data_IF_156811670678
#
_entry.id   IF_156811670678
#
_cell.length_a   1.000
_cell.length_b   1.000
_cell.length_c   1.000
_cell.angle_alpha   90.00
_cell.angle_beta   90.00
_cell.angle_gamma   90.00
#
_symmetry.space_group_name_H-M   'P 1'
#
loop_
_entity.id
_entity.type
_entity.pdbx_description
1 polymer ?
#
# COMPACT_ATOMS: atom_id res chain seq x y z
N UNK A 1 -60.35 37.01 21.67
CA UNK A 1 -58.74 36.31 22.04
C UNK A 1 -57.80 36.85 20.94
N UNK A 2 -56.55 37.20 21.29
CA UNK A 2 -55.71 38.30 20.77
C UNK A 2 -54.83 37.70 19.82
N UNK A 3 -54.21 37.84 18.27
CA UNK A 3 -53.96 38.01 17.44
C UNK A 3 -52.25 37.00 17.82
N UNK A 4 -51.79 38.05 18.53
CA UNK A 4 -50.34 37.59 19.56
C UNK A 4 -50.09 36.25 19.97
N UNK A 5 -51.21 35.87 21.23
CA UNK A 5 -51.37 34.64 21.11
C UNK A 5 -51.20 33.22 20.49
N UNK A 6 -51.58 33.64 19.30
CA UNK A 6 -51.82 32.74 18.34
C UNK A 6 -50.32 32.63 17.57
N UNK A 7 -50.08 33.20 17.53
CA UNK A 7 -48.38 33.15 16.77
C UNK A 7 -47.26 32.68 17.71
N UNK A 8 -47.00 32.78 19.00
CA UNK A 8 -46.27 32.56 20.08
C UNK A 8 -46.66 30.69 20.18
N UNK A 9 -47.93 30.58 20.07
CA UNK A 9 -48.03 28.62 20.14
C UNK A 9 -47.22 27.73 19.20
N UNK A 10 -47.64 28.76 17.64
CA UNK A 10 -47.31 28.18 16.44
C UNK A 10 -45.39 28.48 16.48
N UNK A 11 -44.71 29.04 16.47
CA UNK A 11 -43.27 28.74 17.38
C UNK A 11 -42.90 28.06 18.29
N UNK A 12 -43.26 27.86 19.35
CA UNK A 12 -43.36 26.59 20.47
C UNK A 12 -43.83 25.48 19.85
N UNK A 13 -44.67 24.82 18.82
CA UNK A 13 -44.75 23.60 18.24
C UNK A 13 -43.89 23.38 16.96
N UNK A 14 -43.34 24.43 16.48
CA UNK A 14 -41.98 24.03 15.48
C UNK A 14 -40.89 23.61 16.01
N UNK A 15 -40.74 24.58 17.30
CA UNK A 15 -39.45 23.90 17.90
C UNK A 15 -39.05 22.83 18.16
N UNK A 16 -40.42 22.06 18.59
CA UNK A 16 -40.44 20.53 19.22
C UNK A 16 -40.40 19.66 18.32
N UNK A 17 -41.23 20.32 16.60
CA UNK A 17 -40.96 19.77 15.71
C UNK A 17 -40.17 18.97 14.82
N UNK A 18 -38.65 19.92 15.07
CA UNK A 18 -37.25 20.27 14.50
C UNK A 18 -36.88 18.88 15.39
N UNK A 19 -36.71 19.04 16.60
CA UNK A 19 -36.24 17.93 17.42
C UNK A 19 -36.73 16.62 17.37
N UNK A 20 -37.48 15.91 16.81
CA UNK A 20 -38.19 15.12 16.41
C UNK A 20 -37.66 14.80 14.82
N UNK A 21 -37.54 15.36 14.04
CA UNK A 21 -37.16 15.06 12.83
C UNK A 21 -35.34 15.05 12.81
N UNK A 22 -34.69 15.47 13.42
CA UNK A 22 -33.23 15.77 13.93
C UNK A 22 -32.73 14.36 14.68
N UNK A 23 -33.69 13.78 15.46
CA UNK A 23 -33.66 12.48 16.54
C UNK A 23 -32.70 11.57 15.47
N UNK A 24 -33.48 11.13 14.34
CA UNK A 24 -32.71 9.80 13.75
C UNK A 24 -30.92 10.29 12.99
N UNK A 25 -30.70 11.87 13.05
CA UNK A 25 -29.24 12.10 12.46
C UNK A 25 -28.42 12.05 13.77
N UNK A 26 -28.89 12.47 15.07
CA UNK A 26 -28.55 12.85 16.28
C UNK A 26 -28.03 11.30 16.88
N UNK A 27 -29.18 10.37 16.96
CA UNK A 27 -28.85 8.95 17.05
C UNK A 27 -28.31 8.20 15.97
N UNK A 28 -27.92 8.74 14.65
CA UNK A 28 -27.05 7.79 13.55
C UNK A 28 -25.65 8.65 14.67
N UNK A 29 -25.53 9.81 14.59
CA UNK A 29 -24.29 10.61 15.15
C UNK A 29 -23.54 10.14 16.38
N UNK A 30 -24.57 9.62 16.90
CA UNK A 30 -24.19 8.72 18.85
C UNK A 30 -23.58 7.80 17.97
N UNK A 31 -24.82 6.95 17.31
CA UNK A 31 -24.25 5.66 17.22
C UNK A 31 -23.08 4.94 16.23
N UNK A 32 -22.54 6.71 15.22
CA UNK A 32 -20.89 5.97 14.98
C UNK A 32 -20.02 6.78 16.20
N UNK A 33 -20.54 7.67 17.01
CA UNK A 33 -19.82 7.71 18.29
C UNK A 33 -19.46 7.33 19.11
N UNK A 34 -20.13 6.21 19.08
CA UNK A 34 -20.30 4.79 19.82
C UNK A 34 -19.73 3.77 19.29
N UNK A 35 -19.57 3.70 17.76
CA UNK A 35 -18.93 2.25 17.14
C UNK A 35 -17.48 2.76 16.89
N UNK A 36 -17.31 4.14 17.41
CA UNK A 36 -15.84 4.68 16.82
C UNK A 36 -15.44 4.75 18.64
N UNK A 37 -16.04 5.25 19.40
CA UNK A 37 -15.65 4.64 20.76
C UNK A 37 -15.24 3.17 21.32
N UNK A 38 -16.42 2.04 20.53
CA UNK A 38 -16.67 0.70 20.59
C UNK A 38 -15.15 0.03 19.87
N UNK A 39 -14.81 0.48 19.06
CA UNK A 39 -13.24 0.31 17.72
C UNK A 39 -12.18 0.51 18.86
N UNK A 40 -12.21 2.00 19.45
CA UNK A 40 -10.90 2.49 20.40
C UNK A 40 -10.95 1.83 21.43
N UNK A 41 -11.67 1.10 21.79
CA UNK A 41 -12.17 0.33 23.10
C UNK A 41 -11.44 -1.22 22.57
N UNK A 42 -11.74 -1.64 21.44
CA UNK A 42 -11.69 -2.80 21.04
C UNK A 42 -10.10 -2.43 20.82
N UNK A 43 -9.39 -1.33 20.26
CA UNK A 43 -7.53 -1.43 19.94
C UNK A 43 -7.18 -1.13 21.25
N UNK A 44 -7.76 -0.88 22.64
CA UNK A 44 -7.05 -0.81 23.69
C UNK A 44 -6.99 -2.15 24.52
N UNK A 45 -8.02 -3.08 24.26
CA UNK A 45 -8.43 -4.47 24.64
C UNK A 45 -7.60 -5.44 23.82
N UNK A 46 -7.40 -4.81 22.53
CA UNK A 46 -6.47 -5.85 21.70
C UNK A 46 -4.80 -5.83 22.31
N UNK A 47 -4.63 -5.26 23.07
CA UNK A 47 -3.05 -5.39 23.73
C UNK A 47 -2.99 -6.43 24.59
N UNK A 48 -3.99 -7.08 25.11
CA UNK A 48 -3.61 -7.84 25.82
C UNK A 48 -5.11 -9.75 25.51
N UNK A 49 -4.78 -10.20 24.35
CA UNK A 49 -5.26 -11.42 24.01
C UNK A 49 -6.56 -11.88 24.02
N UNK A 50 -7.35 -10.59 23.61
CA UNK A 50 -8.90 -11.68 23.49
C UNK A 50 -9.18 -11.59 21.62
N UNK A 51 -9.31 -13.56 21.95
CA UNK A 51 -9.36 -14.03 21.01
C UNK A 51 -9.55 -13.38 19.72
N UNK A 52 -8.96 -13.82 18.60
CA UNK A 52 -9.05 -13.66 17.02
C UNK A 52 -10.12 -14.89 16.95
N UNK A 53 -10.55 -15.78 17.41
CA UNK A 53 -11.46 -16.86 17.46
C UNK A 53 -12.87 -16.34 17.89
N UNK A 54 -13.13 -15.24 18.02
CA UNK A 54 -14.32 -14.39 18.72
C UNK A 54 -14.80 -13.83 17.35
N UNK A 55 -14.34 -13.49 16.44
CA UNK A 55 -14.63 -12.86 15.00
C UNK A 55 -14.77 -14.21 14.10
N UNK A 56 -14.33 -15.37 14.37
CA UNK A 56 -14.41 -16.47 13.26
C UNK A 56 -14.29 -16.27 11.97
N UNK A 57 -15.24 -16.41 10.98
CA UNK A 57 -15.46 -16.36 9.53
C UNK A 57 -15.40 -14.98 9.39
N UNK A 58 -15.78 -14.02 9.97
CA UNK A 58 -15.82 -12.48 9.83
C UNK A 58 -14.67 -11.38 10.24
N UNK A 59 -13.49 -12.48 10.36
CA UNK A 59 -12.43 -11.40 10.44
C UNK A 59 -11.71 -10.78 9.12
N UNK A 60 -11.80 -11.29 8.11
CA UNK A 60 -11.43 -10.70 7.14
C UNK A 60 -12.67 -9.34 6.63
N UNK A 61 -14.10 -9.45 7.28
CA UNK A 61 -15.03 -8.08 6.68
C UNK A 61 -14.48 -7.13 7.68
N UNK A 62 -14.17 -7.19 8.86
CA UNK A 62 -13.80 -6.11 9.91
C UNK A 62 -12.60 -5.88 9.44
N UNK A 63 -11.60 -6.22 9.09
CA UNK A 63 -10.44 -5.86 8.57
C UNK A 63 -10.29 -5.62 7.34
N UNK A 64 -11.65 -5.48 6.43
CA UNK A 64 -11.99 -4.53 5.26
C UNK A 64 -12.34 -3.18 5.94
N UNK A 65 -13.41 -3.47 6.72
CA UNK A 65 -13.68 -2.29 7.79
C UNK A 65 -13.29 -1.25 8.32
N UNK A 66 -11.94 -1.71 9.06
CA UNK A 66 -10.83 -0.95 9.70
C UNK A 66 -9.95 -0.34 8.59
N UNK A 67 -10.09 -1.53 7.53
CA UNK A 67 -9.13 -0.78 6.47
C UNK A 67 -9.62 0.32 5.54
N UNK A 68 -10.73 0.81 5.28
CA UNK A 68 -11.88 1.75 4.79
C UNK A 68 -11.27 2.73 6.22
N UNK A 69 -11.59 2.73 7.19
CA UNK A 69 -11.94 3.48 8.15
C UNK A 69 -10.52 4.65 8.23
N UNK A 70 -9.20 3.30 8.17
CA UNK A 70 -7.78 4.09 7.90
C UNK A 70 -7.95 5.11 6.99
N UNK A 71 -8.89 4.74 5.85
CA UNK A 71 -8.56 6.05 4.60
C UNK A 71 -9.03 7.63 5.00
N UNK A 72 -10.38 7.24 5.91
CA UNK A 72 -10.21 8.79 6.94
C UNK A 72 -9.02 9.48 7.59
N UNK A 73 -8.38 8.54 8.28
CA UNK A 73 -7.00 9.20 8.44
C UNK A 73 -6.19 9.80 8.29
N UNK A 74 -5.83 8.36 7.06
CA UNK A 74 -5.15 8.82 5.69
C UNK A 74 -5.38 10.58 5.40
N UNK A 75 -6.52 10.82 4.49
CA UNK A 75 -7.07 11.75 4.56
C UNK A 75 -6.47 12.65 5.38
N UNK A 76 -6.31 12.88 6.75
CA UNK A 76 -5.85 13.84 7.68
C UNK A 76 -4.29 13.89 7.97
N UNK A 77 -3.84 13.32 7.34
CA UNK A 77 -2.38 12.80 7.64
C UNK A 77 -1.72 12.15 9.36
N UNK A 78 -3.38 11.95 9.67
CA UNK A 78 -2.78 11.21 10.68
C UNK A 78 -2.31 9.82 11.20
N UNK A 79 -0.47 10.17 11.01
CA UNK A 79 -0.06 9.05 10.73
C UNK A 79 0.29 7.69 11.89
N UNK A 80 0.38 8.15 13.34
CA UNK A 80 0.24 7.11 14.30
C UNK A 80 -1.24 6.64 14.05
N UNK A 81 -2.49 7.07 13.62
CA UNK A 81 -3.78 6.12 13.50
C UNK A 81 -3.99 5.24 12.71
N UNK A 82 -3.11 5.61 11.40
CA UNK A 82 -3.12 4.97 10.05
C UNK A 82 -1.83 3.42 10.32
N UNK A 83 -0.99 4.22 10.70
CA UNK A 83 0.01 2.55 11.14
C UNK A 83 -0.70 1.73 12.35
N UNK A 84 -1.46 2.44 13.37
CA UNK A 84 -2.52 1.42 14.15
C UNK A 84 -3.29 0.56 13.71
N UNK A 85 -4.10 1.32 12.41
CA UNK A 85 -5.08 0.82 11.81
C UNK A 85 -4.71 -0.49 11.07
N UNK A 86 -3.94 0.10 10.24
CA UNK A 86 -2.87 -0.97 9.28
C UNK A 86 -2.92 -2.32 10.02
N UNK A 87 -2.14 -1.82 11.15
CA UNK A 87 -1.22 -3.02 11.82
C UNK A 87 -2.68 -4.07 12.33
N UNK A 88 -3.75 -3.03 12.64
CA UNK A 88 -4.84 -3.89 13.53
C UNK A 88 -5.72 -5.00 11.79
N UNK A 89 -5.60 -4.01 10.63
CA UNK A 89 -6.27 -5.11 9.25
C UNK A 89 -5.32 -6.36 9.07
N UNK A 90 -3.63 -6.11 9.09
CA UNK A 90 -2.93 -7.62 8.61
C UNK A 90 -3.37 -7.96 9.97
N UNK A 91 -3.49 -8.14 11.38
CA UNK A 91 -3.12 -8.82 12.27
C UNK A 91 -4.99 -9.71 12.13
N UNK A 92 -6.03 -9.08 11.58
CA UNK A 92 -7.22 -9.55 11.19
C UNK A 92 -7.28 -10.33 10.31
N UNK A 93 -7.17 -9.81 8.83
CA UNK A 93 -6.62 -10.68 8.01
C UNK A 93 -5.06 -10.93 7.36
N UNK A 94 -4.28 -11.55 7.91
CA UNK A 94 -3.09 -11.49 7.69
C UNK A 94 -2.41 -12.06 6.16
N UNK A 95 -3.36 -12.86 5.73
CA UNK A 95 -3.26 -13.68 4.14
C UNK A 95 -3.59 -12.82 3.03
N UNK A 96 -4.14 -11.14 3.90
CA UNK A 96 -4.47 -10.33 2.52
C UNK A 96 -2.94 -9.60 1.71
N UNK A 97 -3.15 -9.98 0.77
CA UNK A 97 -1.84 -9.41 0.30
C UNK A 97 -1.86 -7.81 -0.08
N UNK A 98 -2.73 -7.26 -0.38
CA UNK A 98 -3.67 -5.76 -0.74
C UNK A 98 -3.20 -5.37 0.60
N UNK A 99 -3.37 -5.59 2.04
CA UNK A 99 -3.15 -4.45 2.87
C UNK A 99 -1.84 -5.01 3.16
N UNK A 100 -0.62 -6.01 2.67
CA UNK A 100 0.51 -5.47 3.00
C UNK A 100 1.05 -4.60 1.82
N UNK A 101 0.54 -4.92 0.75
CA UNK A 101 1.41 -3.65 -0.09
C UNK A 101 1.06 -2.64 -0.43
N UNK A 102 -0.75 -2.39 -0.12
CA UNK A 102 -0.52 -1.18 -0.13
C UNK A 102 -0.80 -0.74 1.02
N UNK A 103 -0.39 -1.10 1.95
CA UNK A 103 0.24 -0.76 3.41
C UNK A 103 1.41 -0.16 3.50
N UNK A 104 2.34 -0.80 2.63
CA UNK A 104 3.73 -0.64 2.31
C UNK A 104 4.13 0.26 1.49
N UNK A 105 2.81 0.94 0.67
CA UNK A 105 3.21 1.91 -0.29
C UNK A 105 2.23 3.44 0.47
N UNK A 106 1.47 3.56 1.50
CA UNK A 106 1.54 3.96 1.92
C UNK A 106 2.87 4.23 3.31
N UNK A 107 3.22 3.64 3.51
CA UNK A 107 4.71 4.24 4.54
C UNK A 107 5.62 4.51 3.58
N UNK A 108 5.48 3.62 2.66
CA UNK A 108 7.24 4.04 1.16
C UNK A 108 6.88 5.54 1.07
N UNK A 109 5.65 6.35 0.48
CA UNK A 109 5.24 7.28 -0.61
C UNK A 109 4.78 8.01 -0.09
N UNK A 110 3.47 7.99 1.61
CA UNK A 110 2.65 9.24 1.49
C UNK A 110 3.26 9.77 2.66
N UNK A 111 3.52 8.89 3.75
CA UNK A 111 4.35 9.49 4.79
C UNK A 111 5.61 10.46 4.85
N UNK A 112 6.59 9.92 3.78
CA UNK A 112 7.55 11.03 3.51
C UNK A 112 6.83 12.30 3.37
N UNK A 113 5.93 12.42 2.21
CA UNK A 113 5.45 13.96 1.67
C UNK A 113 4.70 14.18 2.72
N UNK A 114 4.09 13.69 4.01
CA UNK A 114 3.04 14.41 4.59
C UNK A 114 4.38 15.07 5.73
N UNK A 115 5.54 14.53 6.12
CA UNK A 115 6.73 14.62 6.59
C UNK A 115 7.39 15.89 6.06
N UNK A 116 8.13 16.24 4.65
CA UNK A 116 8.27 17.42 4.60
C UNK A 116 7.34 18.24 3.87
N UNK A 117 6.05 18.13 4.02
CA UNK A 117 5.08 18.75 3.36
C UNK A 117 4.98 19.08 1.63
N UNK A 118 3.37 19.22 1.01
CA UNK A 118 3.19 18.75 -0.09
C UNK A 118 4.36 19.86 -1.34
N UNK A 119 4.65 21.35 -0.82
CA UNK A 119 5.13 22.27 -0.98
C UNK A 119 6.78 22.04 -1.57
N UNK A 120 7.52 20.62 -0.63
CA UNK A 120 8.96 20.07 -0.41
C UNK A 120 8.86 18.85 -1.13
N UNK A 121 7.66 18.01 -1.76
CA UNK A 121 7.77 16.70 -2.18
C UNK A 121 9.48 16.67 -3.26
N UNK A 122 9.99 17.37 -3.90
CA UNK A 122 11.27 17.07 -4.64
C UNK A 122 12.30 16.92 -3.63
N UNK A 123 12.38 17.48 -2.25
CA UNK A 123 13.55 17.65 -1.71
C UNK A 123 13.79 16.17 -1.36
N UNK A 124 12.80 15.43 -1.37
CA UNK A 124 12.55 13.51 -0.59
C UNK A 124 14.14 13.21 -1.59
N UNK A 125 13.64 13.78 -2.99
CA UNK A 125 15.45 13.16 -3.96
C UNK A 125 16.13 14.10 -4.25
N UNK A 126 16.71 15.49 -3.81
CA UNK A 126 17.72 16.13 -3.86
C UNK A 126 18.04 17.08 -2.34
N UNK A 127 17.80 16.86 -2.25
CA UNK A 127 18.16 17.49 -0.19
C UNK A 127 18.60 15.78 0.10
N UNK A 128 19.93 16.15 1.09
CA UNK A 128 20.65 15.33 1.66
C UNK A 128 19.47 14.49 2.92
N UNK A 129 18.98 15.97 3.36
CA UNK A 129 17.62 15.57 4.54
C UNK A 129 16.97 14.66 4.39
N UNK A 130 16.07 15.00 3.21
CA UNK A 130 14.67 14.49 2.12
C UNK A 130 15.19 12.97 1.38
N UNK A 131 16.28 12.73 1.28
CA UNK A 131 16.90 11.88 0.82
C UNK A 131 16.80 10.45 2.10
N UNK A 132 16.82 11.31 3.47
CA UNK A 132 17.50 10.34 4.76
C UNK A 132 15.96 9.96 5.19
N UNK A 133 15.25 10.92 5.16
CA UNK A 133 13.93 10.77 5.52
C UNK A 133 13.12 9.53 4.30
N UNK A 134 13.36 9.74 3.16
CA UNK A 134 12.95 9.33 2.08
C UNK A 134 13.32 7.76 2.71
N UNK A 135 14.36 7.43 2.84
CA UNK A 135 15.19 6.06 2.83
C UNK A 135 14.31 5.56 4.25
N UNK A 136 14.49 5.82 5.55
CA UNK A 136 13.84 5.66 6.83
C UNK A 136 13.00 5.48 6.82
N UNK A 137 11.76 6.28 5.81
CA UNK A 137 10.38 5.36 5.86
C UNK A 137 10.64 4.06 4.35
N UNK A 138 11.36 4.47 3.75
CA UNK A 138 11.48 2.78 3.07
C UNK A 138 11.83 1.75 3.92
N UNK A 139 12.57 1.78 4.54
CA UNK A 139 13.46 1.08 5.73
C UNK A 139 11.78 0.49 6.74
N UNK A 140 11.06 1.08 7.09
CA UNK A 140 10.28 0.96 7.78
C UNK A 140 9.16 -0.11 6.71
N UNK A 141 8.80 0.67 5.70
CA UNK A 141 7.75 -0.21 4.55
C UNK A 141 8.47 -1.31 4.40
N UNK A 142 10.15 -1.76 4.61
CA UNK A 142 10.33 -2.85 4.21
C UNK A 142 10.32 -4.04 5.29
N UNK A 143 10.31 -3.44 6.54
CA UNK A 143 9.80 -3.69 7.96
C UNK A 143 8.65 -4.47 8.23
N UNK A 144 7.92 -3.59 7.80
CA UNK A 144 5.94 -4.21 7.05
C UNK A 144 5.70 -5.00 6.68
N UNK A 145 6.68 -5.29 5.68
CA UNK A 145 6.62 -6.31 4.36
C UNK A 145 7.14 -7.96 5.19
N UNK A 146 8.24 -7.44 5.77
CA UNK A 146 9.09 -8.58 6.59
C UNK A 146 8.07 -9.30 7.55
N UNK A 147 6.79 -8.83 7.92
CA UNK A 147 6.12 -9.45 9.32
C UNK A 147 4.88 -10.00 8.34
N UNK A 148 5.09 -9.72 7.16
CA UNK A 148 3.72 -10.66 6.20
C UNK A 148 4.12 -12.47 6.92
N UNK A 149 3.23 -13.43 7.19
CA UNK A 149 3.53 -14.50 7.27
C UNK A 149 4.37 -15.31 6.07
N UNK A 150 4.90 -16.36 6.49
CA UNK A 150 6.09 -16.99 5.65
C UNK A 150 5.33 -17.77 4.61
N UNK A 151 4.05 -18.18 5.18
CA UNK A 151 3.44 -18.43 3.31
C UNK A 151 3.17 -18.10 2.05
N UNK A 152 3.41 -16.25 2.34
CA UNK A 152 2.72 -15.26 1.42
C UNK A 152 4.25 -14.35 0.98
N UNK A 153 5.19 -14.53 2.04
CA UNK A 153 6.23 -13.25 2.20
C UNK A 153 7.38 -14.20 0.76
N UNK A 154 6.90 -15.15 0.23
CA UNK A 154 7.73 -15.38 -1.43
C UNK A 154 6.46 -15.00 -2.07
N UNK A 155 5.33 -14.76 -2.03
CA UNK A 155 4.60 -14.53 -3.18
C UNK A 155 5.04 -13.63 -3.72
N UNK A 156 4.86 -13.20 -5.60
CA UNK A 156 5.43 -12.46 -6.11
C UNK A 156 4.87 -11.04 -6.26
N UNK A 157 3.89 -10.10 -5.55
CA UNK A 157 3.25 -9.23 -5.42
C UNK A 157 4.21 -8.69 -4.44
N UNK A 158 4.45 -9.38 -3.30
CA UNK A 158 5.01 -8.94 -2.12
C UNK A 158 6.75 -9.11 -2.61
N UNK A 159 7.55 -9.52 -3.45
CA UNK A 159 9.00 -9.40 -3.53
C UNK A 159 9.21 -8.58 -4.75
N UNK A 160 8.24 -8.18 -5.56
CA UNK A 160 8.19 -7.26 -6.60
C UNK A 160 8.04 -5.86 -5.36
N UNK A 161 6.90 -5.95 -4.31
CA UNK A 161 7.24 -4.69 -3.58
C UNK A 161 8.43 -4.53 -2.84
N UNK A 162 9.02 -5.15 -2.36
CA UNK A 162 10.12 -5.47 -1.16
C UNK A 162 11.19 -4.48 -2.42
N UNK A 163 11.90 -5.46 -3.70
CA UNK A 163 12.55 -4.74 -4.62
C UNK A 163 12.04 -3.51 -4.98
N UNK A 164 10.92 -3.02 -5.58
CA UNK A 164 10.68 -1.64 -5.54
C UNK A 164 11.20 -0.48 -4.42
N UNK A 165 10.55 -1.13 -3.19
CA UNK A 165 11.08 0.04 -2.04
C UNK A 165 12.83 0.07 -2.30
N UNK A 166 13.25 -1.08 -2.49
CA UNK A 166 15.23 -0.82 -2.15
C UNK A 166 15.28 -0.43 -3.32
N UNK A 167 14.76 -0.31 -4.56
CA UNK A 167 15.17 0.52 -5.53
C UNK A 167 15.01 1.79 -5.85
N UNK A 168 13.29 1.95 -5.65
CA UNK A 168 12.87 3.27 -5.45
C UNK A 168 13.21 5.01 -4.30
N UNK A 169 13.12 3.67 -3.01
CA UNK A 169 13.46 4.67 -1.66
C UNK A 169 15.00 4.44 -1.28
N UNK A 170 15.57 3.25 -1.40
CA UNK A 170 16.82 3.32 -0.76
C UNK A 170 18.07 3.14 -1.61
N UNK A 171 17.45 3.29 -2.96
CA UNK A 171 18.29 3.57 -3.88
C UNK A 171 19.72 1.96 -3.68
N UNK A 172 18.96 1.07 -3.03
CA UNK A 172 19.60 -0.35 -2.96
C UNK A 172 19.52 -1.42 -4.06
N UNK A 173 20.11 -1.38 -5.15
CA UNK A 173 20.28 -1.81 -6.55
C UNK A 173 20.61 -3.27 -6.03
N UNK A 174 20.92 -3.93 -4.85
CA UNK A 174 22.06 -5.07 -4.85
C UNK A 174 20.36 -5.83 -3.86
N UNK A 175 19.80 -5.24 -3.32
CA UNK A 175 18.75 -5.86 -2.33
C UNK A 175 17.64 -5.89 -2.96
N UNK A 176 17.24 -4.95 -4.36
CA UNK A 176 16.30 -5.02 -5.03
C UNK A 176 16.79 -5.83 -6.17
N UNK A 177 17.49 -6.62 -6.30
CA UNK A 177 18.17 -8.14 -7.24
C UNK A 177 17.97 -8.65 -6.35
N UNK A 178 18.05 -9.34 -5.73
CA UNK A 178 17.61 -10.34 -4.77
C UNK A 178 16.04 -10.76 -4.50
N UNK A 179 15.27 -9.72 -4.34
CA UNK A 179 13.80 -9.80 -4.54
C UNK A 179 13.74 -10.23 -5.87
N UNK A 180 13.83 -9.25 -6.75
CA UNK A 180 13.47 -9.12 -8.09
C UNK A 180 13.80 -10.84 -8.83
N UNK A 181 15.22 -11.22 -8.17
CA UNK A 181 15.57 -12.55 -8.90
C UNK A 181 14.80 -14.08 -8.39
N UNK A 182 14.14 -13.79 -7.23
CA UNK A 182 13.18 -14.40 -6.46
C UNK A 182 11.90 -14.69 -7.36
N UNK A 183 11.46 -13.45 -7.35
CA UNK A 183 10.00 -12.98 -8.42
C UNK A 183 10.35 -13.84 -9.79
N UNK A 184 11.27 -13.83 -10.41
CA UNK A 184 11.47 -13.91 -11.95
C UNK A 184 11.59 -15.74 -11.63
N UNK A 185 12.10 -16.22 -10.56
CA UNK A 185 11.87 -17.60 -10.89
C UNK A 185 11.14 -18.60 -10.39
N UNK A 186 9.63 -17.61 -10.47
CA UNK A 186 8.47 -18.21 -10.22
C UNK A 186 7.44 -18.96 -11.54
N UNK A 187 6.99 -19.77 -11.09
CA UNK A 187 6.69 -20.52 -12.69
C UNK A 187 5.72 -19.86 -13.76
N UNK A 188 5.04 -18.90 -12.58
CA UNK A 188 4.32 -18.10 -13.48
C UNK A 188 4.45 -16.46 -13.90
N UNK A 189 5.51 -16.11 -13.38
CA UNK A 189 6.26 -14.60 -13.17
C UNK A 189 5.64 -13.84 -13.96
N UNK A 190 5.13 -12.62 -14.61
CA UNK A 190 4.32 -11.51 -15.07
C UNK A 190 5.59 -11.41 -16.06
N UNK A 191 5.45 -11.01 -17.42
CA UNK A 191 6.54 -11.14 -18.46
C UNK A 191 6.97 -9.64 -18.53
N UNK A 192 6.57 -8.33 -17.49
CA UNK A 192 6.57 -7.24 -17.33
C UNK A 192 7.80 -7.24 -15.86
N UNK A 193 7.60 -8.12 -15.44
CA UNK A 193 8.77 -8.42 -14.05
C UNK A 193 9.72 -8.92 -14.28
N UNK A 194 10.03 -9.53 -15.40
CA UNK A 194 11.07 -10.56 -16.09
C UNK A 194 11.97 -8.71 -16.78
N UNK A 195 11.35 -8.48 -17.28
CA UNK A 195 11.90 -7.01 -18.06
C UNK A 195 12.13 -5.74 -17.12
N UNK A 196 11.62 -5.84 -15.99
CA UNK A 196 12.10 -4.81 -15.01
C UNK A 196 13.43 -5.24 -14.44
N UNK A 197 13.33 -6.43 -13.91
CA UNK A 197 14.78 -7.26 -13.53
C UNK A 197 15.60 -7.44 -14.35
N UNK A 198 15.52 -7.41 -15.41
CA UNK A 198 16.70 -7.09 -16.80
C UNK A 198 16.78 -5.86 -16.77
N UNK A 199 16.06 -4.65 -16.30
CA UNK A 199 16.50 -3.60 -16.35
C UNK A 199 17.26 -2.86 -15.20
N UNK A 200 17.25 -3.44 -13.81
CA UNK A 200 17.79 -3.36 -12.97
C UNK A 200 19.17 -3.83 -12.46
N UNK A 201 19.19 -5.26 -13.34
CA UNK A 201 20.39 -5.82 -14.04
C UNK A 201 21.49 -4.41 -14.41
N UNK A 202 20.95 -4.32 -15.57
CA UNK A 202 21.95 -3.25 -16.30
C UNK A 202 21.86 -1.90 -15.46
N UNK A 203 21.32 -1.62 -14.57
CA UNK A 203 21.31 -0.16 -13.52
C UNK A 203 22.63 -0.96 -12.89
N UNK A 204 22.59 -1.96 -12.68
CA UNK A 204 23.74 -2.20 -11.26
C UNK A 204 24.68 -2.37 -11.89
N UNK A 205 25.12 -2.45 -13.43
CA UNK A 205 26.14 -2.68 -14.08
C UNK A 205 25.95 -4.08 -14.40
N UNK A 206 25.35 -5.15 -14.58
CA UNK A 206 25.25 -6.56 -14.40
C UNK A 206 24.66 -6.33 -16.07
N UNK A 207 25.61 -6.01 -17.28
CA UNK A 207 25.00 -5.58 -18.53
C UNK A 207 24.93 -6.82 -19.27
N UNK A 208 26.05 -8.06 -18.98
CA UNK A 208 26.12 -9.08 -19.59
C UNK A 208 24.96 -9.89 -18.76
N UNK A 209 24.67 -9.85 -17.71
CA UNK A 209 23.77 -11.00 -17.10
C UNK A 209 22.28 -10.77 -17.51
N UNK A 210 21.89 -9.03 -17.33
CA UNK A 210 20.82 -8.84 -18.48
C UNK A 210 20.71 -9.56 -19.54
N UNK A 211 21.80 -9.46 -20.47
CA UNK A 211 21.63 -9.62 -21.82
C UNK A 211 21.24 -11.47 -21.93
N UNK A 212 21.73 -11.75 -21.51
CA UNK A 212 21.64 -13.43 -20.98
C UNK A 212 20.82 -14.08 -20.41
N UNK A 213 19.90 -12.82 -19.72
CA UNK A 213 18.59 -13.41 -19.12
C UNK A 213 17.61 -12.54 -19.98
N UNK A 214 17.47 -11.84 -20.55
CA UNK A 214 16.24 -11.79 -21.40
C UNK A 214 16.50 -12.03 -22.70
N UNK A 215 17.74 -12.33 -23.40
CA UNK A 215 17.56 -13.83 -24.32
C UNK A 215 17.15 -15.32 -23.85
N UNK A 216 17.33 -15.63 -23.07
CA UNK A 216 16.61 -16.69 -22.15
C UNK A 216 15.24 -16.55 -22.29
N UNK A 217 14.64 -15.41 -21.66
CA UNK A 217 13.19 -15.28 -21.23
C UNK A 217 12.92 -14.82 -22.95
N UNK A 218 13.47 -14.24 -23.98
CA UNK A 218 12.56 -14.29 -24.61
C UNK A 218 12.02 -15.55 -25.91
N UNK A 219 13.32 -16.32 -25.63
CA UNK A 219 12.75 -18.14 -25.97
C UNK A 219 11.41 -18.40 -25.58
N UNK A 220 11.18 -17.99 -24.59
CA UNK A 220 10.30 -18.27 -23.60
C UNK A 220 8.79 -17.56 -24.07
N UNK A 221 9.08 -16.72 -24.40
CA UNK A 221 7.39 -15.82 -25.29
C UNK A 221 7.03 -16.11 -26.12
N UNK A 222 5.57 -16.62 -26.33
CA UNK A 222 4.51 -16.81 -26.82
C UNK A 222 4.42 -15.58 -28.33
N UNK A 223 4.28 -15.53 -29.39
CA UNK A 223 4.16 -14.64 -30.69
C UNK A 223 2.60 -13.98 -30.31
N UNK A 224 1.83 -14.45 -30.01
CA UNK A 224 0.49 -14.01 -29.86
C UNK A 224 -0.25 -13.24 -28.79
N UNK A 225 1.10 -13.65 -27.97
CA UNK A 225 0.42 -12.03 -26.64
C UNK A 225 0.94 -11.14 -26.57
N UNK A 226 0.45 -10.34 -26.99
CA UNK A 226 0.96 -9.06 -26.90
C UNK A 226 1.73 -7.89 -26.06
N UNK A 227 1.11 -9.03 -24.57
CA UNK A 227 1.18 -8.31 -23.31
C UNK A 227 2.60 -9.04 -22.74
N UNK A 228 3.40 -9.67 -23.90
CA UNK A 228 4.57 -10.01 -23.38
C UNK A 228 5.80 -8.96 -23.70
N UNK A 229 5.32 -8.31 -25.05
CA UNK A 229 6.02 -7.36 -25.82
C UNK A 229 7.43 -7.78 -26.70
N UNK A 230 7.10 -8.92 -26.97
CA UNK A 230 8.24 -9.63 -27.50
C UNK A 230 9.04 -9.09 -28.44
N UNK A 231 8.88 -7.74 -29.50
CA UNK A 231 9.45 -7.09 -30.12
C UNK A 231 10.35 -6.05 -29.41
N UNK A 232 9.65 -5.36 -28.06
CA UNK A 232 10.39 -4.37 -26.82
C UNK A 232 11.93 -5.34 -26.83
N UNK A 233 11.65 -6.49 -26.08
CA UNK A 233 12.88 -7.22 -25.56
C UNK A 233 13.43 -7.87 -26.65
N UNK A 234 13.15 -8.32 -28.19
CA UNK A 234 14.61 -7.83 -28.91
C UNK A 234 15.09 -6.99 -29.01
N UNK A 235 14.52 -5.75 -29.58
CA UNK A 235 15.28 -4.50 -29.80
C UNK A 235 16.27 -4.48 -28.22
N UNK A 236 15.52 -4.81 -26.67
CA UNK A 236 16.40 -4.68 -25.85
C UNK A 236 17.69 -5.56 -25.74
N UNK A 237 17.36 -6.72 -26.32
CA UNK A 237 18.38 -7.83 -26.79
C UNK A 237 19.49 -7.43 -27.41
N UNK A 238 19.04 -7.00 -28.74
CA UNK A 238 20.41 -6.02 -29.86
C UNK A 238 20.95 -4.50 -28.97
N UNK A 239 20.19 -4.09 -28.39
CA UNK A 239 21.26 -2.76 -27.82
C UNK A 239 22.45 -3.11 -26.91
N UNK A 240 21.57 -4.44 -25.85
CA UNK A 240 22.73 -4.98 -24.90
C UNK A 240 23.91 -5.47 -25.86
N UNK A 241 23.59 -6.29 -27.02
CA UNK A 241 24.89 -7.02 -27.38
C UNK A 241 25.83 -6.22 -27.88
N UNK A 242 25.22 -4.80 -28.64
CA UNK A 242 25.95 -3.79 -29.46
C UNK A 242 26.76 -3.57 -28.27
N UNK A 243 26.23 -3.13 -27.34
CA UNK A 243 27.28 -2.69 -25.73
C UNK A 243 28.22 -3.28 -25.26
N UNK A 244 27.54 -4.76 -25.86
CA UNK A 244 28.85 -5.76 -24.93
C UNK A 244 29.72 -5.89 -26.04
N UNK A 245 29.71 -5.49 -27.37
CA UNK A 245 29.92 -5.91 -28.75
C UNK A 245 30.33 -7.36 -29.26
N UNK A 246 28.48 -7.74 -28.74
CA UNK A 246 27.97 -9.06 -29.31
C UNK A 246 27.24 -8.45 -30.17
N UNK A 247 27.63 -8.52 -31.57
CA UNK A 247 26.61 -8.11 -32.41
C UNK A 247 27.35 -9.02 -33.83
N UNK A 248 26.66 -9.58 -34.73
CA UNK A 248 27.00 -10.03 -36.07
C UNK A 248 27.69 -9.21 -36.97
#
# INVERSE_FOLDING_TARGET
MNFKKRLAVLWFLSSLGAGLLLQPVRQRAVDEADAGNSLASLSQGLGHGITLAALGGYRNVAANFVWISMYGDWRYRLKEEVLEKMQLAVSLNPESVYFWVDGSRIIANDMPVWQVGDDFMESLFESEEGIEIRKAYGEQALAFLERAPEAMSHEIPILVEKAAICWQRLADLDRALVFFKQAVQQEEVPNHICRVYAEILVKNGQVREAYEYLKSHYATLSDDDRTALKPFVARRIEALGAQLGEGS
#
